data_IF_528634764802
#
_entry.id   IF_528634764802
#
_cell.length_a   1.000
_cell.length_b   1.000
_cell.length_c   1.000
_cell.angle_alpha   90.00
_cell.angle_beta   90.00
_cell.angle_gamma   90.00
#
_symmetry.space_group_name_H-M   'P 1'
#
loop_
_entity.id
_entity.type
_entity.pdbx_description
1 polymer ?
#
# COMPACT_ATOMS: atom_id res chain seq x y z
N UNK A 1 -4.62 -5.61 10.51
CA UNK A 1 -5.22 -5.99 11.80
C UNK A 1 -5.14 -4.69 13.13
N UNK A 2 -6.48 -3.92 13.30
CA UNK A 2 -6.21 -2.97 14.31
C UNK A 2 -5.53 -2.98 15.38
N UNK A 3 -5.37 -3.89 16.08
CA UNK A 3 -5.09 -4.04 17.36
C UNK A 3 -3.41 -3.73 17.28
N UNK A 4 -2.80 -4.13 16.19
CA UNK A 4 -1.20 -3.29 15.64
C UNK A 4 -1.05 -2.08 15.53
N UNK A 5 -1.95 -1.27 15.11
CA UNK A 5 -1.91 0.06 14.60
C UNK A 5 -0.85 1.03 15.34
N UNK A 6 -1.38 0.64 16.90
CA UNK A 6 -1.05 1.72 18.22
C UNK A 6 0.60 1.06 18.16
N UNK A 7 0.72 -0.30 18.23
CA UNK A 7 2.36 -0.87 18.49
C UNK A 7 3.31 -0.25 17.89
N UNK A 8 2.68 -0.37 16.26
CA UNK A 8 3.59 0.00 14.83
C UNK A 8 3.91 1.66 15.06
N UNK A 9 3.04 2.21 14.87
CA UNK A 9 2.82 4.03 15.63
C UNK A 9 3.62 4.37 16.08
N UNK A 10 3.66 3.62 17.71
CA UNK A 10 4.77 3.93 18.95
C UNK A 10 6.37 3.62 18.63
N UNK A 11 6.11 2.33 17.54
CA UNK A 11 8.08 1.89 16.93
C UNK A 11 8.42 3.07 15.95
N UNK A 12 7.59 3.71 15.11
CA UNK A 12 7.94 4.63 14.27
C UNK A 12 8.21 5.76 15.20
N UNK A 13 7.44 6.69 16.14
CA UNK A 13 7.78 7.51 17.36
C UNK A 13 9.05 7.40 17.63
N UNK A 14 9.46 6.17 18.39
CA UNK A 14 10.36 5.98 19.01
C UNK A 14 12.17 5.79 18.15
N UNK A 15 11.60 4.85 17.00
CA UNK A 15 12.66 5.28 16.15
C UNK A 15 13.14 6.63 14.91
N UNK A 16 12.40 7.68 15.61
CA UNK A 16 12.56 9.21 15.16
C UNK A 16 11.96 9.50 14.00
N UNK A 17 10.66 8.69 13.81
CA UNK A 17 10.11 8.95 12.52
C UNK A 17 8.87 9.86 13.36
N UNK A 18 8.86 11.52 12.59
CA UNK A 18 8.59 12.53 13.06
C UNK A 18 7.41 13.44 12.18
N UNK A 19 7.20 12.26 11.22
CA UNK A 19 6.04 12.60 9.88
C UNK A 19 5.16 11.36 10.34
N UNK A 20 4.08 11.50 10.81
CA UNK A 20 3.33 10.04 10.96
C UNK A 20 1.64 10.78 11.04
N UNK A 21 0.76 9.64 10.12
CA UNK A 21 -0.71 10.60 10.37
C UNK A 21 -1.63 8.80 10.52
N UNK A 22 -2.26 9.13 11.37
CA UNK A 22 -3.22 8.39 11.84
C UNK A 22 -4.53 8.15 10.31
N UNK A 23 -4.56 6.93 10.01
CA UNK A 23 -5.75 7.39 8.14
C UNK A 23 -6.90 7.43 9.00
N UNK A 24 -7.49 8.17 7.99
CA UNK A 24 -8.84 7.80 8.30
C UNK A 24 -9.72 6.94 7.69
N UNK A 25 -8.57 6.32 6.95
CA UNK A 25 -9.52 5.28 5.87
C UNK A 25 -8.80 3.61 6.25
N UNK A 26 -9.75 2.72 5.90
CA UNK A 26 -8.89 1.43 6.56
C UNK A 26 -7.45 1.25 5.16
N UNK A 27 -6.50 0.45 5.83
CA UNK A 27 -5.57 -0.10 4.60
C UNK A 27 -4.59 -0.39 5.89
N UNK A 28 -3.72 -1.63 4.50
CA UNK A 28 -3.30 -2.54 5.83
C UNK A 28 -1.37 -2.43 5.31
N UNK A 29 -1.12 -1.10 5.08
CA UNK A 29 0.74 -1.02 4.85
C UNK A 29 0.77 -1.61 3.38
N UNK A 30 2.16 -1.72 3.62
CA UNK A 30 3.15 -2.22 2.44
C UNK A 30 2.21 -3.21 1.68
N UNK A 31 2.00 -4.61 2.30
CA UNK A 31 1.17 -6.00 1.42
C UNK A 31 -0.13 -5.09 0.55
N UNK A 32 -0.51 -4.34 1.00
CA UNK A 32 -1.45 -3.11 -0.26
C UNK A 32 -0.97 -1.98 -1.30
N UNK A 33 0.60 -1.65 -0.47
CA UNK A 33 0.93 -0.45 -1.01
C UNK A 33 2.59 -1.16 -1.35
N UNK A 34 2.96 -0.83 -2.71
CA UNK A 34 4.22 -1.12 -3.42
C UNK A 34 4.88 0.35 -3.89
N UNK A 35 5.87 0.87 -3.40
CA UNK A 35 6.44 1.88 -4.03
C UNK A 35 7.36 1.93 -5.05
N UNK A 36 7.10 2.38 -6.12
CA UNK A 36 8.38 2.75 -7.31
C UNK A 36 9.15 4.21 -7.13
N UNK A 37 10.07 4.44 -8.53
CA UNK A 37 10.05 5.90 -8.18
C UNK A 37 9.29 6.97 -8.78
N UNK A 38 8.20 6.44 -9.60
CA UNK A 38 7.20 7.07 -10.29
C UNK A 38 5.73 7.04 -9.62
N UNK A 39 5.68 5.96 -8.68
CA UNK A 39 4.16 5.76 -8.50
C UNK A 39 4.49 4.80 -7.00
N UNK A 40 3.13 5.08 -6.38
CA UNK A 40 2.41 4.31 -5.18
C UNK A 40 1.50 3.11 -6.07
N UNK A 41 2.06 2.23 -5.90
CA UNK A 41 1.05 1.02 -6.72
C UNK A 41 -0.08 0.89 -5.90
N UNK A 42 -1.45 0.60 -5.56
CA UNK A 42 -2.35 0.26 -4.36
C UNK A 42 -3.28 -0.26 -4.59
N UNK A 43 -3.42 -1.50 -3.84
CA UNK A 43 -4.04 -2.47 -4.14
C UNK A 43 -5.68 -2.18 -3.45
N UNK A 44 -6.88 -2.65 -4.10
CA UNK A 44 -7.94 -2.33 -3.50
C UNK A 44 -8.65 -3.78 -3.89
N UNK A 45 -9.90 -4.04 -3.24
CA UNK A 45 -11.08 -4.96 -3.11
C UNK A 45 -11.24 -5.56 -2.26
N UNK A 46 -10.54 -6.12 -1.36
CA UNK A 46 -10.37 -6.71 -0.13
C UNK A 46 -10.00 -6.32 1.04
N UNK A 47 -9.09 -5.91 1.01
CA UNK A 47 -8.33 -5.21 2.14
C UNK A 47 -8.48 -3.84 3.17
N UNK A 48 -7.60 -3.16 1.97
CA UNK A 48 -7.81 -1.78 1.49
C UNK A 48 -8.88 -1.27 1.04
N UNK A 49 -9.29 0.22 1.81
CA UNK A 49 -10.19 0.70 0.87
C UNK A 49 -10.00 1.74 -0.28
N UNK A 50 -10.45 1.87 -1.44
CA UNK A 50 -10.15 2.62 -2.25
C UNK A 50 -9.97 4.05 -2.01
N UNK A 51 -10.54 4.65 -0.71
CA UNK A 51 -10.26 6.01 -0.39
C UNK A 51 -9.10 6.16 0.24
N UNK A 52 -8.33 5.11 0.99
CA UNK A 52 -7.15 5.66 1.28
C UNK A 52 -6.09 5.96 0.92
N UNK A 53 -6.43 5.57 -1.16
CA UNK A 53 -5.03 5.94 -1.94
C UNK A 53 -5.00 7.57 -2.31
N UNK A 54 -5.96 7.94 -1.92
CA UNK A 54 -6.16 10.04 -1.81
C UNK A 54 -4.99 10.23 -0.77
N UNK A 55 -5.42 9.67 0.35
CA UNK A 55 -4.61 9.89 1.63
C UNK A 55 -3.04 9.38 1.85
N UNK A 56 -2.97 8.63 0.77
CA UNK A 56 -1.65 7.96 0.46
C UNK A 56 -0.89 9.06 -0.32
N UNK A 57 -1.83 9.31 -1.52
CA UNK A 57 -1.29 10.45 -2.58
C UNK A 57 -0.78 11.51 -2.03
N UNK A 58 -1.56 11.70 -1.11
CA UNK A 58 -1.35 13.64 -0.29
C UNK A 58 -0.49 13.45 0.58
N UNK A 59 0.12 12.64 1.40
CA UNK A 59 0.82 12.40 2.69
C UNK A 59 2.45 11.67 2.23
N UNK A 60 2.06 11.07 0.90
CA UNK A 60 3.84 10.28 0.32
C UNK A 60 3.90 11.95 -0.85
N UNK A 61 3.13 12.51 -1.34
CA UNK A 61 3.38 13.19 -2.54
C UNK A 61 3.84 12.52 -3.65
N UNK A 62 3.28 11.50 -3.63
CA UNK A 62 3.49 10.79 -5.00
C UNK A 62 2.51 10.41 -5.74
N UNK A 63 2.24 10.39 -6.95
CA UNK A 63 1.33 9.95 -8.02
C UNK A 63 0.59 7.96 -7.46
N UNK A 64 -0.31 8.31 -6.98
CA UNK A 64 -0.93 6.68 -6.92
C UNK A 64 -1.71 6.14 -8.16
N UNK A 65 -1.48 4.74 -8.15
CA UNK A 65 -2.10 3.75 -9.36
C UNK A 65 -3.02 2.46 -8.20
N UNK A 66 -4.45 3.01 -8.35
CA UNK A 66 -5.55 2.12 -7.92
C UNK A 66 -5.00 0.47 -8.81
N UNK A 67 -4.75 -0.35 -8.36
CA UNK A 67 -5.23 -1.38 -8.28
C UNK A 67 -6.40 -2.86 -8.26
N UNK A 68 -7.18 -3.03 -8.76
CA UNK A 68 -8.38 -3.96 -8.57
C UNK A 68 -7.91 -5.80 -8.12
N UNK A 69 -7.82 -6.00 -7.10
CA UNK A 69 -7.68 -7.35 -6.97
C UNK A 69 -9.36 -7.95 -7.08
N UNK A 70 -9.08 -8.96 -8.07
CA UNK A 70 -10.20 -10.15 -8.23
C UNK A 70 -10.36 -11.15 -7.59
N UNK A 71 -9.46 -11.47 -7.51
CA UNK A 71 -9.09 -13.09 -6.90
C UNK A 71 -8.72 -13.51 -5.59
N UNK A 72 -9.69 -14.14 -4.50
CA UNK A 72 -9.57 -13.73 -2.71
C UNK A 72 -8.23 -14.51 -2.60
N UNK A 73 -7.53 -15.24 -3.35
CA UNK A 73 -6.26 -15.74 -3.45
C UNK A 73 -4.97 -15.14 -2.84
N UNK A 74 -5.75 -14.30 -3.60
CA UNK A 74 -4.54 -13.14 -3.77
C UNK A 74 -5.30 -11.38 -3.23
N UNK A 75 -5.41 -11.48 -1.85
CA UNK A 75 -6.51 -10.58 -1.20
C UNK A 75 -5.22 -9.34 -0.66
N UNK A 76 -4.43 -9.63 -0.77
CA UNK A 76 -3.14 -8.49 -0.54
C UNK A 76 -2.11 -8.08 -1.56
N UNK A 77 -1.90 -6.89 -2.10
CA UNK A 77 -0.96 -6.39 -3.32
C UNK A 77 0.01 -7.69 -3.34
N UNK A 78 0.70 -7.22 -2.49
CA UNK A 78 2.24 -7.97 -2.43
C UNK A 78 2.10 -9.78 -2.66
N UNK A 79 0.94 -9.98 -2.73
CA UNK A 79 0.61 -12.07 -2.96
C UNK A 79 0.43 -11.76 -4.34
N UNK A 80 0.86 -10.84 -5.12
CA UNK A 80 0.10 -10.86 -6.48
C UNK A 80 1.38 -10.08 -7.35
N UNK A 81 2.23 -9.13 -6.92
CA UNK A 81 2.41 -7.73 -7.68
C UNK A 81 4.00 -7.65 -6.86
N UNK A 82 5.03 -7.91 -6.96
CA UNK A 82 6.04 -6.99 -6.06
C UNK A 82 6.78 -6.02 -7.12
N UNK A 83 7.70 -5.11 -6.88
CA UNK A 83 8.44 -3.99 -7.16
C UNK A 83 10.07 -5.01 -7.05
N UNK A 84 10.72 -4.92 -8.31
CA UNK A 84 11.88 -5.67 -8.37
C UNK A 84 12.96 -4.88 -8.65
N UNK A 85 12.50 -3.40 -9.34
CA UNK A 85 13.73 -2.63 -9.27
C UNK A 85 13.06 -1.26 -9.27
N UNK A 86 12.83 -0.32 -8.05
CA UNK A 86 12.31 0.64 -7.60
C UNK A 86 12.55 1.88 -8.66
N UNK A 87 13.63 2.01 -9.26
CA UNK A 87 14.62 3.26 -9.53
C UNK A 87 14.30 2.83 -11.12
N UNK A 88 13.81 1.60 -11.70
CA UNK A 88 13.67 1.63 -12.96
C UNK A 88 12.14 1.50 -13.40
N UNK A 89 11.01 1.47 -12.21
CA UNK A 89 9.67 1.11 -12.18
C UNK A 89 9.40 -0.26 -12.70
N UNK A 90 10.46 -1.13 -12.65
CA UNK A 90 10.58 -2.76 -12.74
C UNK A 90 9.33 -3.32 -11.84
N UNK A 91 8.42 -3.88 -12.25
CA UNK A 91 7.38 -4.74 -11.59
C UNK A 91 7.30 -6.46 -12.02
N UNK A 92 7.20 -7.15 -11.08
CA UNK A 92 7.09 -8.63 -11.35
C UNK A 92 5.41 -8.83 -10.88
N UNK A 93 4.25 -9.30 -11.56
CA UNK A 93 2.92 -9.22 -11.22
C UNK A 93 2.02 -10.69 -11.64
N UNK A 94 1.52 -11.59 -11.32
CA UNK A 94 0.40 -12.08 -11.78
C UNK A 94 -0.96 -11.98 -12.35
N UNK A 95 -0.45 -11.87 -13.39
CA UNK A 95 -2.01 -10.50 -14.44
C UNK A 95 -3.63 -11.17 -13.84
N UNK A 96 -3.83 -12.51 -13.74
CA UNK A 96 -5.13 -13.19 -13.68
C UNK A 96 -5.57 -12.56 -11.86
N UNK A 97 -4.99 -12.29 -10.99
CA UNK A 97 -5.30 -11.25 -10.08
C UNK A 97 -5.95 -10.15 -10.20
N UNK A 98 -5.85 -9.55 -11.64
CA UNK A 98 -6.43 -7.72 -11.77
C UNK A 98 -7.73 -7.81 -12.75
N UNK A 99 -7.96 -6.52 -12.67
CA UNK A 99 -8.96 -6.60 -13.89
C UNK A 99 -8.63 -5.05 -14.83
#
# INVERSE_FOLDING_TARGET
RFEEAEAHRDWFREHGFTDIREPDHVNEGEGDFAVTASYLLAGRGFRSSPLSHDEAQEFFGLPVIGLDLVDPRYYHLDTALCVLDAAADEIMYYPDAFS
#
